data_IF_790767299516
#
_entry.id   IF_790767299516
#
_cell.length_a   1.000
_cell.length_b   1.000
_cell.length_c   1.000
_cell.angle_alpha   90.00
_cell.angle_beta   90.00
_cell.angle_gamma   90.00
#
_symmetry.space_group_name_H-M   'P 1'
#
loop_
_entity.id
_entity.type
_entity.pdbx_description
1 polymer ?
#
# COMPACT_ATOMS: atom_id res chain seq x y z
N UNK A 1 49.36 51.93 8.60
CA UNK A 1 48.85 51.39 8.04
C UNK A 1 48.21 50.49 8.13
N UNK A 2 47.53 49.88 8.21
CA UNK A 2 46.80 49.43 7.64
C UNK A 2 46.47 49.00 7.20
N UNK A 3 46.02 48.49 7.60
CA UNK A 3 44.97 48.00 7.29
C UNK A 3 44.39 46.82 6.79
N UNK A 4 43.95 46.54 7.18
CA UNK A 4 43.17 45.34 7.05
C UNK A 4 42.19 45.19 6.61
N UNK A 5 41.65 44.82 6.22
CA UNK A 5 41.06 44.02 6.00
C UNK A 5 40.46 42.87 6.07
N UNK A 6 39.82 42.80 6.47
CA UNK A 6 39.46 41.53 6.39
C UNK A 6 38.23 40.97 5.93
N UNK A 7 37.92 40.44 5.67
CA UNK A 7 37.21 39.61 4.86
C UNK A 7 36.56 38.83 5.34
N UNK A 8 35.91 38.73 5.28
CA UNK A 8 35.11 37.98 5.67
C UNK A 8 34.44 37.18 5.08
N UNK A 9 34.45 35.96 4.98
CA UNK A 9 33.91 35.25 4.53
C UNK A 9 33.17 34.97 4.56
N UNK A 10 32.27 34.52 4.59
CA UNK A 10 31.24 34.10 4.50
C UNK A 10 30.79 33.12 4.39
N UNK A 11 30.53 32.26 5.01
CA UNK A 11 30.66 30.98 4.67
C UNK A 11 29.19 30.61 4.49
N UNK A 12 29.04 30.94 3.54
CA UNK A 12 27.36 29.93 3.78
C UNK A 12 27.43 29.39 3.66
N UNK A 13 26.61 28.37 4.77
CA UNK A 13 26.31 26.95 4.22
C UNK A 13 25.04 27.09 3.67
N UNK A 14 25.22 26.50 2.80
CA UNK A 14 24.56 25.64 2.33
C UNK A 14 23.45 24.67 2.79
N UNK A 15 22.42 24.98 3.08
CA UNK A 15 21.83 24.67 3.60
C UNK A 15 20.71 23.22 3.02
N UNK A 16 21.47 22.14 2.73
CA UNK A 16 21.05 21.37 1.82
C UNK A 16 19.62 20.81 1.94
N UNK A 17 18.80 21.01 2.05
CA UNK A 17 17.89 19.91 2.31
C UNK A 17 17.67 18.83 1.68
N UNK A 18 17.50 18.06 1.79
CA UNK A 18 17.72 16.72 1.48
C UNK A 18 16.85 16.00 1.39
N UNK A 19 15.86 16.07 0.80
CA UNK A 19 14.42 15.45 1.30
C UNK A 19 14.74 14.43 0.70
N UNK A 20 14.06 13.07 1.45
CA UNK A 20 14.30 12.02 1.07
C UNK A 20 13.18 11.69 0.34
N UNK A 21 13.70 11.28 -0.30
CA UNK A 21 12.99 11.27 -1.52
C UNK A 21 12.59 9.80 -1.11
N UNK A 22 12.58 9.22 -1.02
CA UNK A 22 11.63 7.99 -1.23
C UNK A 22 10.98 8.11 -0.50
N UNK A 23 10.09 8.83 -0.38
CA UNK A 23 9.09 8.75 0.69
C UNK A 23 7.93 7.76 -0.07
N UNK A 24 8.52 8.17 -0.63
CA UNK A 24 7.26 7.37 -1.19
C UNK A 24 7.00 6.27 -0.42
N UNK A 25 6.79 6.49 0.02
CA UNK A 25 6.50 5.24 0.98
C UNK A 25 5.12 5.32 1.05
N UNK A 26 4.32 6.18 0.22
CA UNK A 26 2.84 6.36 0.51
C UNK A 26 2.92 5.48 -0.12
N UNK A 27 1.92 4.02 0.42
CA UNK A 27 1.14 3.30 -0.61
C UNK A 27 0.38 3.45 -0.89
N UNK A 28 -0.07 3.43 -1.82
CA UNK A 28 -1.25 3.20 -2.41
C UNK A 28 -2.40 2.56 -2.17
N UNK A 29 -3.78 3.15 -2.97
CA UNK A 29 -5.16 1.95 -2.25
C UNK A 29 -5.03 1.58 -3.88
N UNK A 30 -6.36 0.48 -3.56
CA UNK A 30 -6.31 -0.71 -4.95
C UNK A 30 -7.39 0.57 -5.68
N UNK A 31 -6.85 0.62 -6.66
CA UNK A 31 -7.49 1.56 -7.54
C UNK A 31 -8.63 1.58 -7.96
N UNK A 32 -9.54 0.40 -7.82
CA UNK A 32 -11.18 -0.43 -7.51
C UNK A 32 -11.49 -0.12 -6.28
N UNK A 33 -10.70 0.08 -5.16
CA UNK A 33 -11.33 0.69 -3.90
C UNK A 33 -10.54 1.36 -3.46
N UNK A 34 -11.85 2.61 -3.08
CA UNK A 34 -11.15 3.46 -2.85
C UNK A 34 -10.51 3.39 -1.47
N UNK A 35 -10.82 2.39 -0.49
CA UNK A 35 -10.04 2.48 0.84
C UNK A 35 -9.92 1.61 1.30
N UNK A 36 -9.19 1.05 -0.07
CA UNK A 36 -8.25 -0.76 0.63
C UNK A 36 -7.02 -0.24 0.44
N UNK A 37 -6.18 -0.24 1.40
CA UNK A 37 -5.04 0.33 0.78
C UNK A 37 -3.95 -0.89 0.63
N UNK A 38 -2.97 -0.43 -0.16
CA UNK A 38 -1.98 -0.91 -0.15
C UNK A 38 -1.00 -1.67 0.41
N UNK A 39 -0.27 -2.87 1.00
CA UNK A 39 0.88 -3.05 2.56
C UNK A 39 1.83 -2.79 1.62
N UNK A 40 2.38 -1.16 2.74
CA UNK A 40 3.84 -0.89 1.97
C UNK A 40 4.22 -1.58 1.44
N UNK A 41 5.49 -1.10 -0.11
CA UNK A 41 5.94 -1.87 -0.54
C UNK A 41 5.62 -2.77 -1.67
N UNK A 42 4.11 -2.49 -1.98
CA UNK A 42 3.32 -3.43 -2.71
C UNK A 42 2.83 -2.55 -4.02
N UNK A 43 2.81 -2.67 -5.11
CA UNK A 43 2.32 -1.69 -6.22
C UNK A 43 1.53 -3.01 -6.95
N UNK A 44 0.28 -2.28 -6.86
CA UNK A 44 -0.62 -2.65 -8.19
C UNK A 44 -0.32 -3.28 -8.99
N UNK A 45 -0.74 -4.60 -9.83
CA UNK A 45 -0.64 -4.46 -11.01
C UNK A 45 -2.05 -4.49 -12.18
N UNK A 46 -1.96 -3.18 -12.91
CA UNK A 46 -2.83 -3.10 -13.51
C UNK A 46 -3.41 -3.91 -14.49
N UNK A 47 -2.57 -4.24 -14.91
CA UNK A 47 -2.97 -5.94 -15.96
C UNK A 47 -4.05 -6.81 -15.06
N UNK A 48 -3.77 -6.91 -14.17
CA UNK A 48 -4.66 -8.02 -13.19
C UNK A 48 -6.49 -7.41 -12.79
N UNK A 49 -6.44 -6.76 -13.45
CA UNK A 49 -7.29 -5.82 -12.51
C UNK A 49 -8.85 -6.14 -13.14
N UNK A 50 -10.05 -6.75 -12.37
CA UNK A 50 -11.15 -6.80 -13.18
C UNK A 50 -12.22 -6.64 -11.90
N UNK A 51 -13.22 -6.10 -12.89
CA UNK A 51 -14.51 -5.49 -12.31
C UNK A 51 -15.68 -5.56 -12.72
N UNK A 52 -16.71 -6.53 -12.10
CA UNK A 52 -17.60 -6.51 -12.41
C UNK A 52 -19.14 -5.73 -11.95
N UNK A 53 -19.96 -5.59 -12.45
CA UNK A 53 -20.78 -5.24 -11.62
C UNK A 53 -22.19 -6.21 -11.59
N UNK A 54 -22.98 -6.59 -10.56
CA UNK A 54 -23.87 -7.79 -10.86
C UNK A 54 -25.06 -6.90 -9.81
N UNK A 55 -26.15 -7.60 -9.78
CA UNK A 55 -27.50 -7.44 -9.04
C UNK A 55 -27.36 -7.76 -7.76
N UNK A 56 -26.49 -8.62 -7.49
CA UNK A 56 -26.07 -8.34 -5.93
C UNK A 56 -24.71 -7.80 -5.55
N UNK A 57 -24.38 -7.08 -6.36
CA UNK A 57 -23.09 -6.30 -5.52
C UNK A 57 -22.01 -6.40 -7.03
N UNK A 58 -20.87 -5.64 -6.21
CA UNK A 58 -19.52 -5.66 -7.03
C UNK A 58 -18.60 -7.49 -7.32
N UNK A 59 -17.90 -7.13 -7.89
CA UNK A 59 -16.93 -8.66 -8.10
C UNK A 59 -15.98 -7.28 -8.53
N UNK A 60 -14.67 -7.47 -7.87
CA UNK A 60 -13.46 -6.59 -7.92
C UNK A 60 -12.31 -7.94 -7.64
N UNK A 61 -11.30 -8.07 -8.88
CA UNK A 61 -9.91 -8.86 -8.76
C UNK A 61 -9.25 -8.25 -9.02
N UNK A 62 -8.07 -7.94 -7.96
CA UNK A 62 -6.68 -7.38 -8.01
C UNK A 62 -5.13 -8.30 -7.61
N UNK A 63 -4.29 -7.24 -7.80
CA UNK A 63 -3.07 -8.33 -7.48
C UNK A 63 -2.07 -7.00 -7.46
N UNK A 64 -1.07 -7.59 -6.44
CA UNK A 64 -0.21 -6.38 -6.29
C UNK A 64 1.17 -7.26 -5.65
N UNK A 65 2.49 -6.57 -6.61
CA UNK A 65 3.13 -7.31 -5.86
C UNK A 65 4.49 -6.45 -5.00
N UNK A 66 5.11 -6.91 -4.83
CA UNK A 66 6.52 -6.32 -4.08
C UNK A 66 7.45 -7.07 -3.51
N UNK A 67 8.36 -6.19 -2.70
CA UNK A 67 10.11 -6.74 -2.10
C UNK A 67 9.78 -6.62 -1.21
N UNK A 68 8.79 -7.70 -0.57
CA UNK A 68 8.75 -7.26 0.92
C UNK A 68 7.97 -8.91 1.27
N UNK A 69 7.98 -9.06 2.76
CA UNK A 69 7.76 -10.34 3.30
C UNK A 69 6.15 -10.81 2.90
N UNK A 70 5.87 -12.14 3.00
CA UNK A 70 4.51 -12.04 2.98
C UNK A 70 3.94 -12.10 4.10
N UNK A 71 5.36 -12.20 5.73
CA UNK A 71 4.38 -12.18 7.04
C UNK A 71 4.43 -10.25 7.00
N UNK A 72 4.69 -9.69 6.12
CA UNK A 72 4.56 -8.02 6.86
C UNK A 72 3.44 -7.87 6.20
N UNK A 73 3.14 -8.49 4.53
CA UNK A 73 1.90 -7.97 4.16
C UNK A 73 0.70 -8.70 5.14
N UNK A 74 0.98 -9.79 5.40
CA UNK A 74 -0.54 -10.20 6.35
C UNK A 74 -0.42 -9.09 7.85
N UNK A 75 0.71 -9.60 8.51
CA UNK A 75 0.67 -8.37 9.72
C UNK A 75 -0.13 -6.90 9.32
N UNK A 76 0.08 -6.32 8.25
CA UNK A 76 -0.25 -4.97 8.10
C UNK A 76 -2.27 -5.25 7.37
N UNK A 77 -2.26 -6.60 6.69
CA UNK A 77 -3.80 -6.56 6.98
C UNK A 77 -4.45 -6.38 8.14
N UNK A 78 -4.10 -7.19 8.82
CA UNK A 78 -4.51 -8.11 10.21
C UNK A 78 -4.31 -7.02 10.96
N UNK A 79 -3.86 -5.80 10.71
CA UNK A 79 -3.40 -4.39 11.87
C UNK A 79 -4.67 -3.26 11.22
N UNK A 80 -4.55 -3.13 9.79
CA UNK A 80 -5.51 -2.30 9.10
C UNK A 80 -6.78 -2.46 9.24
N UNK A 81 -7.11 -3.87 8.64
CA UNK A 81 -8.51 -3.82 8.13
C UNK A 81 -9.96 -4.03 8.97
N UNK A 82 -9.37 -4.01 10.45
CA UNK A 82 -10.36 -3.77 11.34
C UNK A 82 -10.72 -2.57 11.36
N UNK A 83 -10.21 -1.43 11.51
CA UNK A 83 -10.01 -0.11 11.50
C UNK A 83 -11.44 0.40 10.35
N UNK A 84 -11.23 -0.51 9.09
CA UNK A 84 -11.89 0.25 8.13
C UNK A 84 -13.26 -0.78 7.85
N UNK A 85 -13.11 -1.06 8.77
CA UNK A 85 -14.82 -2.13 9.21
C UNK A 85 -14.39 -3.68 8.83
N UNK A 86 -13.84 -3.73 8.54
CA UNK A 86 -13.83 -5.44 8.32
C UNK A 86 -13.20 -6.14 9.43
N UNK A 87 -14.32 -7.54 9.29
CA UNK A 87 -14.30 -8.52 10.12
C UNK A 87 -13.62 -9.64 9.67
N UNK A 88 -12.40 -9.96 10.86
CA UNK A 88 -11.70 -11.60 10.27
C UNK A 88 -12.68 -12.82 10.05
N UNK A 89 -12.33 -13.57 9.13
CA UNK A 89 -13.45 -14.85 8.73
C UNK A 89 -12.19 -15.77 9.03
N UNK A 90 -12.43 -16.84 9.16
CA UNK A 90 -11.48 -17.46 8.67
C UNK A 90 -11.27 -18.14 7.15
N UNK A 91 -10.31 -18.63 6.82
CA UNK A 91 -9.79 -18.73 5.50
C UNK A 91 -9.10 -17.22 4.96
N UNK A 92 -8.46 -16.65 5.48
CA UNK A 92 -7.63 -15.49 5.06
C UNK A 92 -8.86 -14.79 4.56
N UNK A 93 -10.35 -14.77 4.88
CA UNK A 93 -11.72 -13.76 4.52
C UNK A 93 -11.95 -12.79 5.25
N UNK A 94 -12.46 -11.70 4.87
CA UNK A 94 -12.77 -10.20 5.80
C UNK A 94 -14.08 -10.27 5.47
N UNK A 95 -14.73 -9.88 6.24
CA UNK A 95 -16.51 -9.41 5.87
C UNK A 95 -16.30 -8.12 6.28
N UNK A 96 -17.56 -7.25 5.45
CA UNK A 96 -17.93 -6.13 5.77
C UNK A 96 -19.05 -5.56 5.08
N UNK A 97 -20.63 -5.54 6.10
CA UNK A 97 -21.63 -5.35 5.48
C UNK A 97 -21.55 -6.67 4.67
N UNK A 98 -22.12 -6.62 2.97
CA UNK A 98 -22.20 -7.02 2.23
C UNK A 98 -21.41 -7.84 1.55
N UNK A 99 -20.53 -7.29 1.93
CA UNK A 99 -18.72 -8.09 0.82
C UNK A 99 -17.98 -8.78 1.35
N UNK A 100 -17.42 -9.78 0.86
CA UNK A 100 -16.28 -10.88 1.38
C UNK A 100 -15.05 -9.75 1.03
N UNK A 101 -13.83 -9.71 1.48
CA UNK A 101 -12.54 -9.35 0.57
C UNK A 101 -12.08 -10.86 1.27
N UNK A 102 -10.84 -11.27 0.37
CA UNK A 102 -9.78 -12.56 0.59
C UNK A 102 -9.02 -11.70 0.11
N UNK A 103 -7.94 -12.55 0.97
CA UNK A 103 -6.39 -11.93 0.29
C UNK A 103 -5.64 -13.04 0.61
N UNK A 104 -4.90 -13.54 -0.32
CA UNK A 104 -4.17 -14.40 -0.91
C UNK A 104 -3.06 -14.35 -1.34
N UNK A 105 -1.74 -15.01 -0.59
CA UNK A 105 -0.38 -14.95 -1.70
C UNK A 105 -0.49 -15.80 -2.11
N UNK A 106 -0.51 -15.01 -3.52
CA UNK A 106 -0.27 -16.58 -4.35
C UNK A 106 1.10 -16.97 -4.40
N UNK A 107 2.58 -15.84 -4.07
CA UNK A 107 3.81 -16.53 -3.97
C UNK A 107 4.63 -15.50 -2.77
N UNK A 108 5.50 -16.27 -2.16
CA UNK A 108 5.84 -15.37 -1.12
C UNK A 108 7.21 -14.57 -1.24
N UNK A 109 7.33 -14.49 -2.33
CA UNK A 109 8.44 -13.89 -2.56
C UNK A 109 10.00 -14.36 -1.94
N UNK A 110 11.15 -13.50 -2.44
CA UNK A 110 10.64 -11.98 -3.49
C UNK A 110 10.55 -12.34 -4.75
N UNK A 111 9.48 -11.63 -5.64
CA UNK A 111 8.67 -10.36 -4.66
C UNK A 111 7.45 -11.47 -4.24
N UNK A 112 6.88 -10.46 -3.46
CA UNK A 112 5.49 -11.33 -2.96
C UNK A 112 4.39 -11.24 -3.80
N UNK A 113 3.41 -11.55 -4.30
CA UNK A 113 2.48 -11.45 -4.78
C UNK A 113 0.96 -11.75 -4.04
N UNK A 114 0.23 -10.96 -4.01
CA UNK A 114 -0.90 -11.10 -3.32
C UNK A 114 -2.18 -10.43 -4.02
N UNK A 115 -3.38 -11.53 -3.72
CA UNK A 115 -4.58 -11.52 -5.49
C UNK A 115 -5.35 -11.19 -3.87
N UNK A 116 -5.93 -9.65 -4.66
CA UNK A 116 -7.51 -9.48 -3.75
C UNK A 116 -8.17 -9.80 -4.55
N UNK A 117 -9.39 -10.16 -4.09
CA UNK A 117 -11.04 -10.38 -4.21
C UNK A 117 -11.98 -9.75 -3.45
N UNK A 118 -12.86 -9.32 -4.13
CA UNK A 118 -14.17 -8.70 -3.20
C UNK A 118 -15.15 -9.06 -3.54
N UNK A 119 -15.91 -9.98 -3.06
CA UNK A 119 -17.16 -10.17 -3.94
C UNK A 119 -18.37 -10.27 -2.81
N UNK A 120 -19.63 -10.37 -3.44
CA UNK A 120 -21.06 -9.92 -2.25
C UNK A 120 -20.68 -11.23 -1.56
N UNK A 121 -21.37 -11.07 -0.30
CA UNK A 121 -21.27 -12.36 0.46
C UNK A 121 -22.65 -13.07 0.39
N UNK A 122 -22.79 -14.34 0.37
CA UNK A 122 -23.54 -14.94 -0.03
C UNK A 122 -24.48 -15.25 1.10
#
# INVERSE_FOLDING_TARGET
>A
MLLRTKLLALAISAAFLVLPAGVSAESGFLADVDDLPLAPGLVEDPAARVVFDKPVGRIVEAAASGAVSAGAVTRFYAQTLPGLGWTARAGDAWVRGDEVLRLQVEQAGPPVIVRFSIAPKK
#
